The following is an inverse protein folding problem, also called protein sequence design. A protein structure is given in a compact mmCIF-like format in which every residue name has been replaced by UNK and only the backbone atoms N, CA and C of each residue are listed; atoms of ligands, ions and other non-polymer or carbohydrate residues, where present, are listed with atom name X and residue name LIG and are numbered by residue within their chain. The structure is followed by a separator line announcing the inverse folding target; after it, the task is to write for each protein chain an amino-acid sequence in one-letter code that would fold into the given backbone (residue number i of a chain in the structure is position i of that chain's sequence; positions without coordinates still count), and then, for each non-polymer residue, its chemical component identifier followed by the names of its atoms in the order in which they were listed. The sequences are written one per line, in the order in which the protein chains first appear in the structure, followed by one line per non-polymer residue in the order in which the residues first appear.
data_IF_589097891106
#
_entry.id   IF_589097891106
#
_cell.length_a   1.000
_cell.length_b   1.000
_cell.length_c   1.000
_cell.angle_alpha   90.00
_cell.angle_beta   90.00
_cell.angle_gamma   90.00
#
_symmetry.space_group_name_H-M   'P 1'
#
loop_
_entity.id
_entity.type
_entity.pdbx_description
1 polymer ?
#
# COMPACT_ATOMS: atom_id res chain seq x y z
N UNK A 1 27.46 -41.39 35.63
CA UNK A 1 26.20 -41.19 36.35
C UNK A 1 25.48 -39.55 36.26
N UNK A 2 26.61 -38.77 36.45
CA UNK A 2 26.19 -36.98 36.86
C UNK A 2 25.75 -36.55 35.34
N UNK A 3 26.34 -36.53 34.31
CA UNK A 3 26.22 -36.71 32.84
C UNK A 3 24.41 -36.55 33.02
N UNK A 4 23.87 -37.72 32.89
CA UNK A 4 22.46 -38.09 32.27
C UNK A 4 21.45 -37.39 33.36
N UNK A 5 21.36 -37.19 34.71
CA UNK A 5 20.58 -36.26 35.67
C UNK A 5 20.76 -35.02 35.07
N UNK A 6 21.63 -34.20 34.64
CA UNK A 6 21.99 -32.61 34.08
C UNK A 6 20.83 -32.70 32.53
N UNK A 7 20.65 -33.96 32.07
CA UNK A 7 19.87 -33.75 30.75
C UNK A 7 18.28 -33.71 30.85
N UNK A 8 18.16 -34.82 32.16
CA UNK A 8 16.82 -35.02 32.45
C UNK A 8 16.08 -33.83 33.28
N UNK A 9 16.99 -32.88 34.05
CA UNK A 9 16.63 -31.72 34.53
C UNK A 9 16.29 -31.07 33.25
N UNK A 10 17.26 -30.68 32.52
CA UNK A 10 16.94 -29.47 31.85
C UNK A 10 15.99 -29.74 30.96
N UNK A 11 15.67 -31.05 30.25
CA UNK A 11 14.34 -31.18 29.47
C UNK A 11 13.06 -31.36 30.69
N UNK A 12 13.04 -31.39 31.40
CA UNK A 12 11.91 -31.00 32.90
C UNK A 12 11.63 -29.29 32.33
N UNK A 13 12.83 -29.20 33.28
CA UNK A 13 12.35 -27.23 33.28
C UNK A 13 12.19 -26.80 31.10
N UNK A 14 12.36 -27.44 30.24
CA UNK A 14 12.29 -27.06 28.78
C UNK A 14 10.83 -27.16 28.72
N UNK A 15 10.22 -28.45 29.55
CA UNK A 15 9.20 -29.01 29.51
C UNK A 15 7.88 -28.00 30.34
N UNK A 16 8.41 -27.30 31.32
CA UNK A 16 7.61 -26.70 32.57
C UNK A 16 7.84 -25.11 31.72
N UNK A 17 8.36 -25.04 30.29
CA UNK A 17 8.77 -23.33 29.97
C UNK A 17 7.67 -24.18 28.79
N UNK A 18 7.70 -24.93 28.20
CA UNK A 18 6.89 -25.11 27.39
C UNK A 18 5.11 -25.21 27.62
N UNK A 19 4.42 -25.55 28.74
CA UNK A 19 3.63 -25.76 29.52
C UNK A 19 3.17 -24.20 30.10
N UNK A 20 4.05 -23.40 30.25
CA UNK A 20 3.71 -21.99 30.44
C UNK A 20 3.46 -21.16 28.87
N UNK A 21 4.14 -21.53 28.02
CA UNK A 21 3.66 -21.11 26.79
C UNK A 21 2.81 -21.35 25.81
N UNK A 22 2.18 -22.22 26.41
CA UNK A 22 0.79 -23.20 26.31
C UNK A 22 0.23 -22.11 26.52
N UNK A 23 -0.24 -21.89 27.83
CA UNK A 23 -0.93 -21.31 28.42
C UNK A 23 -1.06 -20.13 28.25
N UNK A 24 0.04 -19.21 28.10
CA UNK A 24 0.29 -17.50 27.84
C UNK A 24 -0.53 -17.52 26.48
N UNK A 25 -0.59 -18.56 25.48
CA UNK A 25 -0.23 -18.12 23.93
C UNK A 25 -2.14 -18.77 24.14
N UNK A 26 -2.92 -19.41 24.40
CA UNK A 26 -4.20 -19.76 25.18
C UNK A 26 -4.85 -18.56 25.77
N UNK A 27 -4.36 -18.10 26.51
CA UNK A 27 -4.81 -16.61 27.15
C UNK A 27 -4.97 -15.35 26.34
N UNK A 28 -3.64 -15.09 25.54
CA UNK A 28 -3.63 -14.32 24.32
C UNK A 28 -4.39 -14.21 22.88
N UNK A 29 -4.91 -15.62 22.77
CA UNK A 29 -5.98 -16.43 21.92
C UNK A 29 -7.10 -15.88 22.06
N UNK A 30 -7.34 -16.14 23.50
CA UNK A 30 -8.73 -16.24 24.02
C UNK A 30 -9.07 -14.41 24.29
N UNK A 31 -8.01 -13.57 24.17
CA UNK A 31 -8.11 -12.31 24.59
C UNK A 31 -8.43 -11.40 23.19
N UNK A 32 -7.13 -12.07 22.50
CA UNK A 32 -7.87 -11.63 20.79
C UNK A 32 -9.18 -11.79 20.33
N UNK A 33 -9.79 -13.40 20.44
CA UNK A 33 -10.66 -13.86 20.07
C UNK A 33 -11.96 -12.71 20.77
N UNK A 34 -12.15 -12.43 21.88
CA UNK A 34 -13.06 -11.30 22.24
C UNK A 34 -13.04 -10.32 22.10
N UNK A 35 -11.75 -9.56 21.88
CA UNK A 35 -12.00 -8.32 21.28
C UNK A 35 -12.83 -8.31 19.49
N UNK A 36 -13.48 -6.96 19.43
CA UNK A 36 -14.66 -7.19 18.40
C UNK A 36 -13.80 -7.10 16.98
N UNK A 37 -13.86 -8.08 16.16
CA UNK A 37 -12.89 -7.68 14.88
C UNK A 37 -13.77 -7.52 13.44
N UNK A 38 -13.82 -6.21 13.26
CA UNK A 38 -14.12 -5.64 12.00
C UNK A 38 -13.83 -6.77 11.03
N UNK A 39 -15.59 -6.73 10.00
CA UNK A 39 -15.39 -7.91 9.22
C UNK A 39 -14.75 -7.23 8.30
N UNK A 40 -14.53 -8.24 7.27
CA UNK A 40 -14.38 -7.58 5.60
C UNK A 40 -15.08 -6.20 5.46
N UNK A 41 -14.47 -5.31 5.70
CA UNK A 41 -14.83 -4.11 5.51
C UNK A 41 -15.82 -3.74 3.62
N UNK A 42 -16.96 -3.64 3.59
CA UNK A 42 -17.30 -3.67 2.46
C UNK A 42 -16.50 -2.77 1.62
N UNK A 43 -16.36 -4.01 0.64
CA UNK A 43 -15.22 -3.15 -0.92
C UNK A 43 -15.80 -2.05 -1.28
N UNK A 44 -14.99 -0.93 -1.22
CA UNK A 44 -15.02 -0.03 -1.72
C UNK A 44 -15.39 1.56 -0.94
N UNK A 45 -14.64 1.37 0.16
CA UNK A 45 -15.23 2.47 1.08
C UNK A 45 -14.13 3.20 1.54
N UNK A 46 -12.83 2.87 1.46
CA UNK A 46 -11.66 3.66 2.25
C UNK A 46 -10.73 4.60 0.96
N UNK A 47 -11.33 4.34 -0.51
CA UNK A 47 -10.51 4.44 -1.56
C UNK A 47 -11.22 4.41 -2.59
N UNK A 48 -11.00 5.62 -3.59
CA UNK A 48 -11.29 6.00 -5.02
C UNK A 48 -11.13 4.68 -5.79
N UNK A 49 -11.90 3.89 -6.42
CA UNK A 49 -11.93 3.18 -7.48
C UNK A 49 -11.19 4.07 -8.83
N UNK A 50 -10.17 3.28 -9.59
CA UNK A 50 -9.23 4.04 -10.50
C UNK A 50 -10.05 4.21 -11.38
N UNK A 51 -10.09 5.48 -12.29
CA UNK A 51 -11.11 5.19 -13.91
C UNK A 51 -10.01 4.57 -14.85
N UNK A 52 -10.87 3.96 -15.65
CA UNK A 52 -10.36 3.19 -17.19
C UNK A 52 -9.96 4.31 -17.93
N UNK A 53 -8.92 3.69 -18.50
CA UNK A 53 -8.25 4.65 -18.95
C UNK A 53 -9.18 5.57 -20.50
N UNK A 54 -10.22 5.00 -20.71
CA UNK A 54 -10.89 5.74 -21.41
C UNK A 54 -11.84 6.74 -20.76
N UNK A 55 -11.86 6.78 -19.23
CA UNK A 55 -12.79 7.83 -18.53
C UNK A 55 -12.09 8.94 -18.66
N UNK A 56 -10.76 8.65 -18.97
CA UNK A 56 -9.84 9.73 -18.43
C UNK A 56 -9.96 10.59 -19.67
N UNK A 57 -10.22 12.25 -19.31
CA UNK A 57 -10.16 13.00 -20.49
C UNK A 57 -9.60 14.40 -19.96
N UNK A 58 -9.79 15.08 -21.13
CA UNK A 58 -8.81 16.55 -20.86
C UNK A 58 -7.37 16.84 -20.73
N UNK A 59 -7.07 15.16 -20.51
CA UNK A 59 -5.06 15.62 -20.19
C UNK A 59 -4.65 15.00 -21.36
N UNK A 60 -4.94 15.00 -22.80
CA UNK A 60 -4.63 14.44 -24.20
C UNK A 60 -4.61 13.13 -24.14
N UNK A 61 -4.07 12.42 -25.13
CA UNK A 61 -4.45 11.20 -25.30
C UNK A 61 -3.43 10.25 -24.20
N UNK A 62 -3.87 9.20 -23.78
CA UNK A 62 -3.07 8.66 -22.50
C UNK A 62 -3.18 7.19 -22.67
N UNK A 63 -1.88 6.54 -22.67
CA UNK A 63 -1.69 5.16 -22.96
C UNK A 63 -1.02 4.43 -21.45
N UNK A 64 -1.91 3.19 -20.71
CA UNK A 64 -1.62 2.20 -19.97
C UNK A 64 0.30 2.38 -19.78
N UNK A 65 0.78 2.82 -18.37
CA UNK A 65 2.05 2.79 -18.25
C UNK A 65 2.44 1.58 -17.29
N UNK A 66 3.45 0.77 -17.28
CA UNK A 66 3.83 -0.01 -16.17
C UNK A 66 3.58 0.87 -14.47
N UNK A 67 2.55 0.09 -13.75
CA UNK A 67 2.70 0.51 -12.37
C UNK A 67 4.04 0.92 -11.67
N UNK A 68 4.19 1.62 -10.85
CA UNK A 68 5.12 1.97 -10.62
C UNK A 68 5.19 2.15 -8.75
N UNK A 69 5.11 3.52 -8.76
CA UNK A 69 5.08 4.04 -7.25
C UNK A 69 4.01 2.99 -6.12
N UNK A 70 5.06 2.60 -4.37
CA UNK A 70 3.82 1.97 -3.99
C UNK A 70 2.99 2.18 -3.59
N UNK A 71 1.60 2.18 -3.19
CA UNK A 71 0.62 2.35 -2.40
C UNK A 71 1.06 2.49 -0.78
N UNK A 72 0.51 3.40 -0.31
CA UNK A 72 0.79 4.10 1.27
C UNK A 72 -0.30 3.19 2.19
N UNK A 73 0.11 1.98 2.72
CA UNK A 73 -0.64 1.58 3.49
C UNK A 73 -0.70 -0.16 2.66
N UNK A 74 -0.69 -0.60 1.70
CA UNK A 74 -0.71 -1.79 0.93
C UNK A 74 -0.03 -2.32 0.48
N UNK A 75 0.28 -3.38 -0.15
CA UNK A 75 0.98 -4.18 -0.87
C UNK A 75 0.85 -4.02 -2.45
N UNK A 76 0.12 -2.70 -2.93
CA UNK A 76 0.24 -2.50 -4.58
C UNK A 76 0.78 -1.55 -5.26
N UNK A 77 1.18 -1.40 -6.51
CA UNK A 77 1.27 -0.36 -6.91
C UNK A 77 0.70 0.55 -7.35
N UNK A 78 0.55 1.99 -7.61
CA UNK A 78 -0.13 3.13 -8.03
C UNK A 78 -0.20 2.81 -9.75
N UNK A 79 -1.57 2.87 -10.33
CA UNK A 79 -1.94 3.09 -11.73
C UNK A 79 -1.10 4.03 -12.44
N UNK A 80 -0.74 3.94 -13.26
CA UNK A 80 0.23 4.51 -14.61
C UNK A 80 -0.34 4.61 -15.27
N UNK A 81 -0.15 5.86 -16.01
CA UNK A 81 -0.59 6.58 -17.58
C UNK A 81 0.64 7.27 -18.13
N UNK A 82 0.77 6.70 -19.27
CA UNK A 82 1.40 8.26 -19.69
C UNK A 82 1.09 8.49 -20.84
N UNK A 83 1.38 9.94 -20.57
CA UNK A 83 0.75 10.99 -21.83
C UNK A 83 1.51 12.15 -22.73
N UNK A 84 1.31 12.63 -23.25
CA UNK A 84 1.75 13.92 -24.17
C UNK A 84 3.07 13.49 -24.72
N UNK A 85 2.72 12.15 -25.52
CA UNK A 85 3.98 11.37 -25.95
C UNK A 85 4.99 11.05 -24.93
N UNK A 86 4.73 10.88 -23.95
CA UNK A 86 6.16 10.13 -22.69
C UNK A 86 6.18 11.16 -22.41
N UNK A 87 6.20 12.33 -22.62
CA UNK A 87 6.75 13.15 -21.84
C UNK A 87 6.18 13.46 -20.19
N UNK A 88 4.82 13.30 -20.08
CA UNK A 88 4.46 12.79 -18.52
C UNK A 88 4.01 11.54 -18.43
N UNK A 89 4.13 11.49 -17.13
CA UNK A 89 3.06 10.51 -16.13
C UNK A 89 2.03 10.92 -15.24
N UNK A 90 1.37 9.82 -15.47
CA UNK A 90 0.04 10.40 -14.61
C UNK A 90 -0.32 8.94 -13.74
N UNK A 91 -0.24 9.34 -12.17
CA UNK A 91 -0.20 8.48 -11.27
C UNK A 91 -2.22 8.15 -10.78
N UNK A 92 -2.84 7.56 -10.42
CA UNK A 92 -3.82 7.49 -9.48
C UNK A 92 -4.03 7.46 -8.08
N UNK A 93 -4.23 8.99 -7.29
CA UNK A 93 -4.26 9.14 -5.76
C UNK A 93 -5.64 8.01 -5.82
N UNK A 94 -5.89 6.96 -5.15
CA UNK A 94 -7.01 6.83 -4.64
C UNK A 94 -7.69 7.45 -3.68
N UNK A 95 -7.06 8.05 -3.00
CA UNK A 95 -7.04 8.51 -1.44
C UNK A 95 -8.32 9.76 -1.48
N UNK A 96 -7.55 10.33 -3.10
CA UNK A 96 -8.26 11.55 -3.18
C UNK A 96 -9.25 11.23 -4.50
N UNK A 97 -9.10 11.08 -5.30
CA UNK A 97 -9.39 10.43 -6.29
C UNK A 97 -9.21 11.16 -7.67
N UNK A 98 -7.99 11.65 -7.55
CA UNK A 98 -7.38 12.46 -8.75
C UNK A 98 -6.15 11.84 -9.51
N UNK A 99 -5.59 12.44 -10.80
CA UNK A 99 -4.69 12.13 -11.15
C UNK A 99 -3.74 12.81 -10.55
N UNK A 100 -2.28 12.55 -10.31
CA UNK A 100 -0.89 12.83 -10.17
C UNK A 100 -0.25 13.22 -11.48
N UNK A 101 -0.47 14.33 -11.59
CA UNK A 101 0.79 14.37 -12.96
C UNK A 101 2.05 15.03 -12.47
N UNK A 102 3.58 14.08 -12.81
CA UNK A 102 4.63 14.08 -13.00
C UNK A 102 5.41 14.55 -14.79
N UNK A 103 6.19 15.11 -14.49
CA UNK A 103 7.48 15.05 -15.88
C UNK A 103 8.06 13.74 -15.56
N UNK A 104 8.29 13.09 -16.81
CA UNK A 104 8.61 11.90 -17.23
C UNK A 104 10.14 11.69 -17.32
N UNK A 105 10.95 13.34 -17.50
CA UNK A 105 12.17 13.25 -17.57
C UNK A 105 13.34 13.25 -16.37
N UNK A 106 12.00 13.72 -15.04
CA UNK A 106 12.91 14.17 -13.68
C UNK A 106 12.26 13.79 -12.61
N UNK A 107 10.79 12.78 -12.84
CA UNK A 107 9.97 12.64 -12.16
C UNK A 107 9.29 14.07 -10.76
N UNK A 108 9.36 14.87 -11.21
CA UNK A 108 9.13 16.29 -10.88
C UNK A 108 7.54 16.08 -10.91
N UNK A 109 6.84 16.79 -9.64
CA UNK A 109 5.29 16.51 -9.56
C UNK A 109 4.87 17.85 -10.50
N UNK A 110 3.65 17.68 -11.08
CA UNK A 110 3.23 19.18 -12.06
C UNK A 110 1.69 19.22 -11.45
N UNK A 111 1.42 18.66 -10.62
CA UNK A 111 0.21 18.83 -9.57
C UNK A 111 -0.76 17.65 -9.46
N UNK A 112 -1.97 17.80 -9.50
CA UNK A 112 -3.56 17.22 -9.33
C UNK A 112 -4.27 17.59 -10.71
N UNK A 113 -5.04 16.86 -10.98
CA UNK A 113 -5.79 16.67 -11.81
C UNK A 113 -6.68 16.02 -12.22
N UNK A 114 -8.02 16.66 -12.12
CA UNK A 114 -9.69 16.28 -12.63
C UNK A 114 -9.58 15.14 -13.24
N UNK A 115 -9.23 13.80 -13.24
CA UNK A 115 -9.85 12.80 -14.44
C UNK A 115 -10.47 12.60 -15.97
N UNK A 116 -11.87 13.66 -15.28
CA UNK A 116 -13.30 14.19 -15.88
C UNK A 116 -13.02 15.45 -16.69
N UNK A 117 -12.32 15.75 -16.25
CA UNK A 117 -12.26 17.13 -17.38
C UNK A 117 -10.82 17.69 -17.49
N UNK A 118 -10.15 16.96 -16.64
CA UNK A 118 -8.63 17.77 -16.35
C UNK A 118 -8.18 18.80 -16.20
N UNK A 119 -8.93 19.43 -15.78
CA UNK A 119 -8.42 20.62 -14.63
C UNK A 119 -7.34 20.62 -13.61
N UNK A 120 -6.71 21.52 -13.52
CA UNK A 120 -5.96 21.22 -12.41
C UNK A 120 -6.45 21.47 -10.82
N UNK A 121 -6.58 20.32 -10.02
CA UNK A 121 -7.11 20.79 -8.74
C UNK A 121 -6.16 21.32 -8.18
N UNK A 122 -4.74 21.01 -8.33
CA UNK A 122 -3.17 21.29 -7.05
C UNK A 122 -2.98 21.68 -7.77
N UNK A 123 -1.95 22.65 -7.63
CA UNK A 123 -0.79 23.23 -8.14
C UNK A 123 0.26 22.13 -8.11
N UNK A 124 1.60 22.62 -8.53
CA UNK A 124 3.27 21.65 -8.59
C UNK A 124 3.29 21.73 -7.19
N UNK A 125 4.30 20.72 -6.59
CA UNK A 125 4.50 20.57 -5.51
C UNK A 125 6.04 20.03 -5.30
N UNK A 126 7.06 21.11 -5.47
CA UNK A 126 8.17 20.66 -5.34
C UNK A 126 8.87 19.42 -4.41
N UNK A 127 8.46 19.41 -3.69
CA UNK A 127 8.66 18.32 -2.39
C UNK A 127 8.54 17.04 -3.04
N UNK A 128 7.70 16.89 -3.88
CA UNK A 128 6.78 15.27 -4.18
C UNK A 128 7.27 15.15 -5.69
N UNK A 129 8.16 14.01 -6.16
CA UNK A 129 8.36 13.58 -6.89
C UNK A 129 8.96 12.06 -7.21
N UNK A 130 9.07 11.32 -8.26
CA UNK A 130 8.49 10.01 -8.65
C UNK A 130 9.70 9.71 -9.29
N UNK A 131 10.98 10.10 -9.19
CA UNK A 131 12.25 9.73 -9.90
C UNK A 131 12.51 8.52 -10.12
N UNK A 132 12.53 8.44 -8.60
CA UNK A 132 13.06 6.64 -7.70
C UNK A 132 12.41 5.87 -8.50
N UNK A 133 10.96 5.72 -9.53
CA UNK A 133 9.53 5.00 -9.67
C UNK A 133 9.83 5.31 -11.31
N UNK A 134 10.53 5.84 -12.16
CA UNK A 134 10.09 6.05 -13.43
C UNK A 134 10.92 5.35 -14.41
#
# INVERSE_FOLDING_TARGET
MKKSQAVLNAALESRKQKETKVKEAENKLNEEKKKPRKGTKNYGHEYHPAPKTEDIKGVGELKKGTPGTPLQGGGGLRKRWIGDKGRKVYEWDSSHGELEGYQASDGKHLGAFDFKTGKQLKPAEPKRNIKRYL
#
